data_IF_303434779112
#
_entry.id   IF_303434779112
#
_cell.length_a   1.000
_cell.length_b   1.000
_cell.length_c   1.000
_cell.angle_alpha   90.00
_cell.angle_beta   90.00
_cell.angle_gamma   90.00
#
_symmetry.space_group_name_H-M   'P 1'
#
loop_
_entity.id
_entity.type
_entity.pdbx_description
1 polymer ?
#
# COMPACT_ATOMS: atom_id res chain seq x y z
N UNK A 1 16.82 -10.43 -19.50
CA UNK A 1 15.58 -9.46 -19.75
C UNK A 1 14.68 -9.76 -18.60
N UNK A 2 14.21 -8.62 -18.14
CA UNK A 2 13.79 -8.01 -16.93
C UNK A 2 12.71 -8.96 -16.01
N UNK A 3 12.29 -9.81 -15.85
CA UNK A 3 11.88 -10.54 -15.15
C UNK A 3 11.12 -10.59 -13.40
N UNK A 4 10.67 -10.05 -13.53
CA UNK A 4 10.81 -9.42 -11.73
C UNK A 4 10.00 -8.64 -12.33
N UNK A 5 8.69 -9.23 -12.51
CA UNK A 5 7.13 -8.42 -12.48
C UNK A 5 7.00 -8.52 -11.10
N UNK A 6 6.75 -6.86 -10.42
CA UNK A 6 6.71 -6.66 -9.18
C UNK A 6 5.61 -7.04 -8.51
N UNK A 7 5.54 -7.57 -7.26
CA UNK A 7 4.03 -8.05 -6.60
C UNK A 7 3.44 -6.76 -5.94
N UNK A 8 2.15 -6.79 -5.48
CA UNK A 8 1.47 -5.60 -5.54
C UNK A 8 0.50 -6.01 -4.43
N UNK A 9 1.21 -5.32 -3.21
CA UNK A 9 0.58 -5.57 -1.74
C UNK A 9 -0.56 -4.45 -1.89
N UNK A 10 -1.79 -4.78 -1.99
CA UNK A 10 -2.80 -4.05 -1.63
C UNK A 10 -3.33 -4.19 -0.34
N UNK A 11 -3.03 -3.20 0.41
CA UNK A 11 -3.15 -3.10 2.04
C UNK A 11 -4.53 -1.85 2.13
N UNK A 12 -5.64 -2.65 2.68
CA UNK A 12 -6.71 -1.86 2.89
C UNK A 12 -7.50 -2.56 4.11
N UNK A 13 -8.06 -1.63 5.02
CA UNK A 13 -8.64 -1.45 6.03
C UNK A 13 -10.48 -2.40 6.09
N UNK A 14 -10.98 -1.70 4.76
CA UNK A 14 -12.40 -1.56 4.48
C UNK A 14 -12.65 -2.44 3.84
N UNK A 15 -13.33 -3.63 4.22
CA UNK A 15 -13.84 -4.68 3.08
C UNK A 15 -14.80 -4.73 2.15
N UNK A 16 -15.41 -3.61 2.45
CA UNK A 16 -16.44 -2.97 1.03
C UNK A 16 -15.24 -2.38 -0.26
N UNK A 17 -14.31 -1.90 -0.02
CA UNK A 17 -13.29 -1.35 -0.67
C UNK A 17 -12.26 -2.62 -1.42
N UNK A 18 -12.13 -3.73 -0.76
CA UNK A 18 -11.44 -4.86 -1.32
C UNK A 18 -12.23 -5.39 -1.94
N UNK A 19 -13.80 -5.54 -1.55
CA UNK A 19 -14.88 -6.20 -2.61
C UNK A 19 -14.74 -5.44 -3.72
N UNK A 20 -14.89 -4.05 -3.62
CA UNK A 20 -15.53 -3.23 -4.84
C UNK A 20 -13.62 -3.15 -5.45
N UNK A 21 -13.00 -3.70 -5.47
CA UNK A 21 -11.28 -3.88 -5.97
C UNK A 21 -11.76 -4.72 -6.64
N UNK A 22 -11.82 -6.04 -6.57
CA UNK A 22 -11.93 -7.42 -6.74
C UNK A 22 -12.85 -7.48 -8.02
N UNK A 23 -13.77 -6.73 -7.59
CA UNK A 23 -14.97 -6.92 -8.32
C UNK A 23 -14.19 -5.67 -9.24
N UNK A 24 -13.98 -5.27 -9.65
CA UNK A 24 -13.82 -4.27 -10.95
C UNK A 24 -12.37 -5.05 -11.36
N UNK A 25 -11.63 -5.82 -10.72
CA UNK A 25 -10.45 -6.36 -11.45
C UNK A 25 -10.88 -7.39 -12.24
N UNK A 26 -12.06 -8.61 -12.05
CA UNK A 26 -13.07 -9.08 -12.15
C UNK A 26 -13.37 -8.82 -13.55
N UNK A 27 -13.92 -7.95 -13.75
CA UNK A 27 -14.50 -6.78 -14.78
C UNK A 27 -13.78 -6.31 -15.87
N UNK A 28 -12.73 -5.68 -15.60
CA UNK A 28 -12.16 -4.92 -16.24
C UNK A 28 -10.62 -5.74 -17.14
N UNK A 29 -10.21 -7.18 -16.24
CA UNK A 29 -9.19 -8.11 -16.54
C UNK A 29 -9.82 -9.46 -16.07
N UNK A 30 -10.91 -9.81 -17.03
CA UNK A 30 -11.04 -11.40 -16.32
C UNK A 30 -10.15 -12.41 -16.88
N UNK A 31 -9.09 -12.06 -17.32
CA UNK A 31 -8.20 -13.24 -17.69
C UNK A 31 -7.20 -12.86 -16.89
N UNK A 32 -6.83 -12.28 -15.85
CA UNK A 32 -5.83 -11.77 -14.72
C UNK A 32 -5.69 -13.57 -14.06
N UNK A 33 -4.12 -13.39 -13.75
CA UNK A 33 -3.78 -14.48 -12.95
C UNK A 33 -2.21 -13.86 -12.39
N UNK A 34 -2.49 -14.65 -11.39
CA UNK A 34 -0.56 -14.48 -10.06
C UNK A 34 0.50 -14.39 -11.24
N UNK A 35 0.74 -15.10 -12.25
CA UNK A 35 1.89 -15.09 -13.62
C UNK A 35 2.07 -14.04 -13.86
N UNK A 36 0.36 -13.16 -14.38
CA UNK A 36 0.62 -11.49 -15.38
C UNK A 36 1.04 -10.62 -14.37
N UNK A 37 0.63 -10.48 -13.05
CA UNK A 37 0.82 -9.78 -11.47
C UNK A 37 0.43 -10.47 -10.65
N UNK A 38 1.10 -10.49 -9.73
CA UNK A 38 0.41 -11.05 -8.50
C UNK A 38 0.50 -9.94 -7.47
N UNK A 39 -0.85 -9.81 -7.18
CA UNK A 39 -1.85 -8.97 -6.27
C UNK A 39 -2.37 -10.27 -5.12
N UNK A 40 -1.89 -9.36 -3.89
CA UNK A 40 -2.14 -9.99 -2.62
C UNK A 40 -2.57 -9.16 -1.52
N UNK A 41 -4.11 -9.24 -1.79
CA UNK A 41 -4.87 -8.28 -0.66
C UNK A 41 -4.87 -8.48 1.12
N UNK A 42 -4.05 -7.43 1.54
CA UNK A 42 -4.18 -7.21 3.14
C UNK A 42 -4.93 -6.31 3.93
N UNK A 43 -6.04 -7.23 4.43
CA UNK A 43 -6.98 -6.40 5.31
C UNK A 43 -6.47 -6.19 6.69
N UNK A 44 -5.65 -5.40 6.73
CA UNK A 44 -5.04 -5.12 8.20
C UNK A 44 -4.67 -3.50 7.96
N UNK A 45 -4.44 -2.82 8.94
CA UNK A 45 -3.38 -1.42 9.42
C UNK A 45 -1.95 -1.28 9.24
N UNK A 46 -1.67 -0.38 8.97
CA UNK A 46 -0.19 -0.76 8.24
C UNK A 46 0.45 -0.90 9.34
N UNK A 47 0.63 -0.80 10.66
CA UNK A 47 0.77 -0.77 12.43
C UNK A 47 0.67 -2.38 12.53
N UNK A 48 -0.43 -2.89 11.77
CA UNK A 48 -1.06 -4.05 12.46
C UNK A 48 -0.64 -5.14 11.09
N UNK A 49 0.44 -4.98 10.18
CA UNK A 49 0.76 -6.11 9.39
C UNK A 49 1.30 -7.02 9.91
N UNK A 50 0.97 -8.96 9.28
CA UNK A 50 1.59 -9.79 9.38
C UNK A 50 3.60 -9.77 10.32
N UNK A 51 3.67 -10.59 10.89
CA UNK A 51 5.20 -10.60 11.17
C UNK A 51 5.93 -11.19 10.03
N UNK A 52 6.81 -10.52 9.60
CA UNK A 52 7.51 -10.63 8.39
C UNK A 52 7.17 -10.24 6.96
N UNK A 53 6.06 -9.81 6.92
CA UNK A 53 5.44 -8.52 5.66
C UNK A 53 6.69 -7.93 5.01
N UNK A 54 7.34 -8.10 4.05
CA UNK A 54 8.15 -7.00 3.67
C UNK A 54 8.00 -6.54 2.39
N UNK A 55 8.19 -5.68 1.99
CA UNK A 55 8.15 -4.46 0.45
C UNK A 55 9.28 -3.94 0.50
N UNK A 56 9.24 -3.66 -0.88
CA UNK A 56 10.62 -2.61 -1.41
C UNK A 56 10.09 -1.13 -1.37
N UNK A 57 8.72 -0.55 -1.75
CA UNK A 57 8.57 0.39 -2.06
C UNK A 57 6.86 0.36 -1.08
N UNK A 58 6.48 1.63 -0.87
CA UNK A 58 5.38 1.87 -0.68
C UNK A 58 4.43 3.19 -0.93
N UNK A 59 3.28 3.36 -1.49
CA UNK A 59 2.27 4.38 -2.23
C UNK A 59 1.83 5.04 -1.34
N UNK A 60 1.97 6.27 -1.05
CA UNK A 60 1.39 7.66 -0.45
C UNK A 60 0.32 8.08 -1.20
N UNK A 61 -0.51 7.91 -1.05
CA UNK A 61 -1.65 9.30 -1.96
C UNK A 61 -1.80 10.09 -0.93
N UNK A 62 -0.39 11.35 -0.55
CA UNK A 62 -0.67 12.13 -0.31
C UNK A 62 -1.38 13.19 -1.09
N UNK A 63 -1.85 14.39 0.33
CA UNK A 63 -2.67 15.85 -1.04
C UNK A 63 -0.90 16.39 -1.93
N UNK A 64 -1.55 17.26 -2.31
CA UNK A 64 -0.53 18.25 -3.40
C UNK A 64 0.83 18.72 -2.92
N UNK A 65 0.56 18.65 -1.34
CA UNK A 65 1.48 19.14 -0.67
C UNK A 65 2.83 18.40 -0.61
N UNK A 66 2.72 17.15 -0.95
CA UNK A 66 3.28 15.67 -0.41
C UNK A 66 3.23 15.71 1.23
N UNK A 67 2.72 16.45 1.85
CA UNK A 67 2.53 16.35 3.30
C UNK A 67 2.20 15.20 3.41
N UNK A 68 2.77 14.23 4.56
CA UNK A 68 2.08 12.41 5.11
C UNK A 68 1.40 13.12 6.56
N UNK A 69 0.18 13.58 6.23
CA UNK A 69 -0.43 13.87 7.66
C UNK A 69 -2.13 13.62 7.84
N UNK A 70 -2.23 12.62 6.70
CA UNK A 70 -3.76 12.29 6.70
C UNK A 70 -4.06 10.36 6.28
N UNK A 71 -5.10 10.13 7.39
CA UNK A 71 -5.06 9.16 7.80
C UNK A 71 -4.17 7.64 7.00
N UNK A 72 -4.08 6.95 6.17
CA UNK A 72 -2.60 6.33 5.99
C UNK A 72 -1.28 7.01 5.67
N UNK A 73 -1.61 8.17 5.30
CA UNK A 73 0.24 8.87 5.35
C UNK A 73 0.41 9.07 6.63
N UNK A 74 -0.10 9.42 7.53
CA UNK A 74 -0.82 9.58 8.84
C UNK A 74 0.35 8.13 9.46
N UNK A 75 -0.12 6.92 8.97
CA UNK A 75 0.36 6.05 9.30
C UNK A 75 1.77 5.68 8.68
N UNK A 76 2.14 5.99 7.63
CA UNK A 76 3.30 5.63 7.24
C UNK A 76 4.67 6.78 7.95
N UNK A 77 4.14 8.09 8.64
CA UNK A 77 4.62 8.88 9.44
C UNK A 77 5.13 8.62 10.39
N UNK A 78 3.58 7.87 11.25
CA UNK A 78 4.32 7.20 12.52
C UNK A 78 4.99 6.10 12.41
N UNK A 79 4.85 5.51 11.49
CA UNK A 79 5.43 3.81 10.86
C UNK A 79 6.85 4.20 10.67
N UNK A 80 7.36 5.14 10.58
CA UNK A 80 9.34 5.25 8.88
C UNK A 80 9.57 6.38 9.74
N UNK A 81 9.14 7.79 10.73
CA UNK A 81 9.65 8.50 11.32
C UNK A 81 10.00 8.19 12.20
N UNK A 82 11.01 9.14 13.06
CA UNK A 82 11.72 9.16 14.56
C UNK A 82 10.63 9.66 15.18
N UNK A 83 10.51 9.19 16.35
CA UNK A 83 9.60 9.28 17.07
C UNK A 83 9.20 10.62 17.58
N UNK A 84 10.45 11.30 17.58
CA UNK A 84 10.48 12.90 17.83
C UNK A 84 10.55 13.94 16.28
N UNK A 85 10.37 12.84 15.60
CA UNK A 85 10.14 14.06 14.31
C UNK A 85 9.23 13.37 13.47
N UNK A 86 7.86 13.65 13.31
CA UNK A 86 6.76 13.11 12.60
C UNK A 86 6.94 13.58 11.27
N UNK A 87 7.39 14.52 11.00
CA UNK A 87 7.48 14.81 9.34
C UNK A 87 8.92 15.11 8.90
N UNK A 88 9.73 14.09 9.52
CA UNK A 88 11.18 13.47 8.79
C UNK A 88 11.03 13.19 7.61
N UNK A 89 9.81 11.31 7.08
CA UNK A 89 9.39 11.00 6.22
C UNK A 89 9.47 12.16 5.00
N UNK A 90 8.64 13.24 5.52
CA UNK A 90 6.99 14.42 4.26
C UNK A 90 9.04 15.03 4.08
N UNK A 91 9.71 15.34 4.57
CA UNK A 91 10.94 16.33 3.80
C UNK A 91 12.10 15.71 3.38
N UNK A 92 11.88 14.48 3.46
CA UNK A 92 12.70 13.50 1.85
C UNK A 92 12.21 12.80 1.01
N UNK A 93 10.88 13.20 0.89
CA UNK A 93 9.84 12.13 -0.06
C UNK A 93 9.84 12.97 -1.61
#
# INVERSE_FOLDING_TARGET
>A
MTTNIPEILLLCMDEPFLKAFNDALNKTWPDHDSTKLKITAIHERLNSLPEGTTFDLIVSPANSYARLDGAFDHAISTTFSPQQDYDAVTRVA
#
